data_IF_921326991984
#
_entry.id   IF_921326991984
#
_cell.length_a   1.000
_cell.length_b   1.000
_cell.length_c   1.000
_cell.angle_alpha   90.00
_cell.angle_beta   90.00
_cell.angle_gamma   90.00
#
_symmetry.space_group_name_H-M   'P 1'
#
loop_
_entity.id
_entity.type
_entity.pdbx_description
1 polymer ?
#
# COMPACT_ATOMS: atom_id res chain seq x y z
N UNK A 1 -36.30 13.74 -65.14
CA UNK A 1 -35.52 13.31 -63.91
C UNK A 1 -35.85 13.76 -62.80
N UNK A 2 -36.09 12.96 -61.29
CA UNK A 2 -36.44 13.21 -60.62
C UNK A 2 -35.17 13.37 -59.64
N UNK A 3 -33.92 14.43 -59.24
CA UNK A 3 -33.25 13.87 -58.33
C UNK A 3 -33.36 13.13 -56.83
N UNK A 4 -33.44 12.06 -56.35
CA UNK A 4 -33.15 12.32 -55.03
C UNK A 4 -31.84 12.19 -54.21
N UNK A 5 -32.24 12.97 -53.22
CA UNK A 5 -30.79 13.76 -52.72
C UNK A 5 -31.30 12.77 -51.49
N UNK A 6 -30.08 12.06 -50.84
CA UNK A 6 -29.71 10.85 -50.05
C UNK A 6 -29.50 12.00 -48.98
N UNK A 7 -30.21 12.62 -47.62
CA UNK A 7 -29.09 12.61 -46.34
C UNK A 7 -28.60 11.84 -45.84
N UNK A 8 -27.31 11.38 -45.96
CA UNK A 8 -26.48 10.49 -44.75
C UNK A 8 -26.77 11.99 -43.31
N UNK A 9 -27.72 10.98 -42.45
CA UNK A 9 -27.47 11.75 -41.10
C UNK A 9 -26.54 10.74 -39.97
N UNK A 10 -25.29 11.29 -39.97
CA UNK A 10 -24.42 10.84 -39.62
C UNK A 10 -24.47 10.97 -37.75
N UNK A 11 -25.42 10.09 -36.93
CA UNK A 11 -25.18 10.17 -35.85
C UNK A 11 -24.00 10.42 -35.37
N UNK A 12 -23.30 11.31 -34.36
CA UNK A 12 -22.32 11.62 -33.74
C UNK A 12 -22.29 11.13 -32.42
N UNK A 13 -22.27 9.82 -32.31
CA UNK A 13 -22.44 9.28 -30.60
C UNK A 13 -21.34 9.77 -30.25
N UNK A 14 -22.00 10.67 -29.15
CA UNK A 14 -20.45 11.50 -28.12
C UNK A 14 -19.54 10.12 -27.59
N UNK A 15 -18.74 10.16 -27.84
CA UNK A 15 -17.77 8.76 -27.46
C UNK A 15 -17.45 9.57 -25.68
N UNK A 16 -18.71 8.92 -24.89
CA UNK A 16 -18.11 9.57 -23.41
C UNK A 16 -16.55 8.96 -22.78
N UNK A 17 -15.77 9.47 -23.40
CA UNK A 17 -13.95 8.87 -22.43
C UNK A 17 -14.59 8.60 -21.25
N UNK A 18 -14.88 7.66 -20.60
CA UNK A 18 -14.77 7.52 -19.24
C UNK A 18 -13.48 8.12 -18.66
N UNK A 19 -13.36 9.10 -18.54
CA UNK A 19 -11.68 9.39 -17.68
C UNK A 19 -11.57 8.61 -16.45
N UNK A 20 -10.94 7.57 -16.58
CA UNK A 20 -10.72 6.36 -15.77
C UNK A 20 -9.46 7.49 -14.42
N UNK A 21 -10.08 7.90 -13.53
CA UNK A 21 -9.58 8.67 -12.13
C UNK A 21 -8.42 8.49 -12.47
N UNK A 22 -7.36 9.53 -13.09
CA UNK A 22 -5.70 8.96 -13.04
C UNK A 22 -5.80 9.96 -11.27
N UNK A 23 -5.03 9.04 -10.64
CA UNK A 23 -4.50 9.39 -9.31
C UNK A 23 -3.27 10.10 -9.36
N UNK A 24 -3.69 11.10 -8.64
CA UNK A 24 -2.52 11.96 -8.30
C UNK A 24 -1.51 11.72 -7.86
N UNK A 25 0.01 11.61 -8.04
CA UNK A 25 0.85 11.39 -7.78
C UNK A 25 1.54 12.41 -7.01
N UNK A 26 1.93 13.25 -6.40
CA UNK A 26 2.32 14.01 -5.31
C UNK A 26 4.02 13.80 -4.86
N UNK A 27 4.62 14.95 -4.64
CA UNK A 27 5.93 14.39 -3.55
C UNK A 27 5.53 13.84 -2.38
N UNK A 28 5.82 13.10 -2.05
CA UNK A 28 5.63 12.72 -0.58
C UNK A 28 6.25 13.41 0.67
N UNK A 29 6.03 13.91 1.45
CA UNK A 29 6.23 14.89 2.60
C UNK A 29 6.58 13.83 3.76
N UNK A 30 6.64 12.93 3.90
CA UNK A 30 6.64 11.85 4.93
C UNK A 30 6.71 10.10 3.74
N UNK A 31 8.01 9.75 4.08
CA UNK A 31 7.84 8.10 3.94
C UNK A 31 8.48 7.43 5.42
N UNK A 32 7.49 6.26 5.21
CA UNK A 32 7.81 5.35 6.31
C UNK A 32 7.82 3.65 5.89
N UNK A 33 9.51 3.37 6.57
CA UNK A 33 9.52 1.61 6.04
C UNK A 33 8.93 1.31 7.18
N UNK A 34 7.86 -0.09 6.63
CA UNK A 34 8.02 -1.47 7.30
C UNK A 34 8.54 -2.29 7.10
N UNK A 35 9.08 -2.99 8.17
CA UNK A 35 8.93 -4.54 8.07
C UNK A 35 7.84 -4.91 8.46
N UNK A 36 7.50 -6.36 7.79
CA UNK A 36 6.47 -7.31 7.75
C UNK A 36 6.85 -8.88 7.96
N UNK A 37 6.11 -8.79 9.50
CA UNK A 37 5.75 -10.42 9.59
C UNK A 37 4.89 -10.82 8.76
N UNK A 38 4.22 -11.62 8.15
CA UNK A 38 2.81 -12.23 8.03
C UNK A 38 2.84 -13.80 7.48
N UNK A 39 2.37 -15.16 8.68
CA UNK A 39 2.03 -16.20 7.89
C UNK A 39 3.32 -17.04 7.68
N UNK A 40 4.77 -16.30 8.44
CA UNK A 40 6.06 -17.25 8.30
C UNK A 40 6.46 -16.19 7.27
N UNK A 41 6.37 -15.19 6.50
CA UNK A 41 7.18 -14.66 5.20
C UNK A 41 7.06 -13.53 6.09
N UNK A 42 8.64 -12.62 5.62
CA UNK A 42 9.01 -11.40 5.79
C UNK A 42 8.78 -11.00 4.31
N UNK A 43 8.30 -9.13 4.49
CA UNK A 43 8.09 -8.21 3.57
C UNK A 43 9.06 -7.02 4.04
N UNK A 44 8.80 -5.75 3.06
CA UNK A 44 8.89 -4.59 3.56
C UNK A 44 7.71 -3.60 3.36
N UNK A 45 7.33 -2.82 3.25
CA UNK A 45 6.47 -1.97 2.96
C UNK A 45 7.01 -0.34 3.01
N UNK A 46 6.50 0.69 2.17
CA UNK A 46 6.53 1.97 2.23
C UNK A 46 5.32 2.22 2.83
N UNK A 47 5.06 3.35 3.67
CA UNK A 47 3.45 4.24 3.83
C UNK A 47 4.54 5.22 3.33
N UNK A 48 3.62 6.07 2.28
CA UNK A 48 4.27 6.97 1.77
C UNK A 48 3.25 8.30 2.04
N UNK A 49 3.56 9.48 2.80
CA UNK A 49 2.61 10.59 2.92
C UNK A 49 2.67 11.23 1.98
N UNK A 50 1.56 11.94 1.13
CA UNK A 50 1.45 13.13 0.63
C UNK A 50 0.28 14.06 1.31
N UNK A 51 -0.24 15.38 0.31
CA UNK A 51 -1.06 15.99 0.73
C UNK A 51 -2.49 16.47 0.64
N UNK A 52 -2.35 15.52 -0.58
CA UNK A 52 -3.86 15.09 -1.17
C UNK A 52 -3.77 13.41 -1.09
N UNK A 53 -2.89 12.64 -1.19
CA UNK A 53 -3.02 11.55 -1.33
C UNK A 53 -1.78 10.47 -0.30
N UNK A 54 -2.38 9.18 0.23
CA UNK A 54 -1.72 8.37 0.48
C UNK A 54 -0.94 7.47 0.09
N UNK A 55 -0.12 6.90 0.05
CA UNK A 55 0.03 5.48 -0.27
C UNK A 55 0.43 3.99 0.34
N UNK A 56 0.38 2.87 0.34
CA UNK A 56 1.04 2.06 1.07
C UNK A 56 1.22 1.09 0.59
N UNK A 57 2.25 0.22 0.15
CA UNK A 57 2.69 -0.50 -0.93
C UNK A 57 4.09 -1.50 -0.48
N UNK A 58 4.06 -2.84 -1.48
CA UNK A 58 5.16 -3.75 -1.04
C UNK A 58 6.74 -2.88 -1.77
N UNK A 59 7.44 -2.32 -0.85
CA UNK A 59 9.16 -1.97 -1.08
C UNK A 59 9.54 -3.27 -2.43
N UNK A 60 9.64 -4.34 -2.39
CA UNK A 60 10.59 -5.07 -2.80
C UNK A 60 9.70 -4.72 -4.18
N UNK A 61 7.91 -5.52 -4.02
CA UNK A 61 7.56 -5.53 -5.81
C UNK A 61 7.28 -4.64 -6.39
N UNK A 62 7.36 -3.03 -5.91
CA UNK A 62 7.55 -1.61 -6.52
C UNK A 62 9.16 -1.78 -6.93
N UNK A 63 9.74 -1.97 -6.45
CA UNK A 63 10.68 -2.06 -6.79
C UNK A 63 11.24 -3.19 -7.81
N UNK A 64 10.45 -4.45 -8.19
CA UNK A 64 11.07 -5.16 -9.17
C UNK A 64 10.01 -4.96 -10.40
N UNK A 65 9.19 -4.01 -10.21
CA UNK A 65 7.98 -3.74 -11.08
C UNK A 65 9.12 -2.38 -12.29
N UNK A 66 9.77 -1.44 -11.13
CA UNK A 66 10.33 -0.64 -11.77
C UNK A 66 11.50 -1.21 -12.36
N UNK A 67 12.10 -1.91 -12.36
CA UNK A 67 13.39 -2.77 -12.97
C UNK A 67 12.88 -3.58 -14.24
N UNK A 68 11.18 -3.93 -14.16
CA UNK A 68 11.06 -4.49 -15.21
C UNK A 68 10.30 -3.36 -16.52
N UNK A 69 9.83 -2.67 -15.96
CA UNK A 69 9.37 -1.48 -17.04
C UNK A 69 10.57 -0.61 -17.39
N UNK A 70 12.04 -0.46 -16.80
CA UNK A 70 12.78 0.35 -17.00
C UNK A 70 13.47 0.33 -18.62
N UNK A 71 13.94 -0.73 -18.47
CA UNK A 71 14.80 -1.04 -19.27
C UNK A 71 15.44 -2.58 -19.45
N UNK A 72 15.63 -3.29 -20.70
CA UNK A 72 15.91 -4.32 -20.97
C UNK A 72 17.14 -4.94 -20.14
N UNK A 73 18.26 -4.49 -19.66
CA UNK A 73 19.03 -4.25 -19.15
C UNK A 73 18.84 -4.30 -17.52
N UNK A 74 17.96 -3.20 -16.83
CA UNK A 74 17.18 -3.42 -15.49
C UNK A 74 15.98 -5.28 -15.18
N UNK A 75 15.67 -5.09 -16.48
CA UNK A 75 14.96 -6.31 -16.14
C UNK A 75 15.69 -7.85 -16.48
N UNK A 76 16.82 -8.08 -16.90
CA UNK A 76 18.06 -8.75 -16.37
C UNK A 76 18.29 -9.03 -15.01
N UNK A 77 18.46 -7.45 -14.27
CA UNK A 77 19.19 -7.60 -12.89
C UNK A 77 17.58 -8.46 -12.56
N UNK A 78 16.07 -8.01 -12.46
CA UNK A 78 15.32 -8.64 -11.61
C UNK A 78 15.05 -9.92 -12.24
N UNK A 79 15.24 -10.75 -13.09
CA UNK A 79 15.27 -11.74 -13.28
C UNK A 79 16.61 -12.72 -12.73
N UNK A 80 17.68 -12.09 -12.79
CA UNK A 80 18.92 -12.69 -11.74
C UNK A 80 18.77 -12.72 -10.82
N UNK A 81 18.20 -11.45 -9.83
CA UNK A 81 17.63 -11.61 -8.34
C UNK A 81 16.42 -13.11 -8.24
N UNK A 82 15.53 -12.59 -9.14
CA UNK A 82 14.73 -13.69 -8.68
C UNK A 82 15.11 -15.33 -8.24
N UNK A 83 15.87 -15.20 -9.55
CA UNK A 83 16.72 -16.71 -9.32
C UNK A 83 17.62 -17.10 -8.55
N UNK A 84 18.30 -16.00 -8.05
CA UNK A 84 19.50 -16.33 -6.62
C UNK A 84 18.08 -16.54 -5.34
N UNK A 85 16.90 -15.46 -5.51
CA UNK A 85 16.36 -15.66 -4.61
C UNK A 85 15.38 -16.90 -3.83
N UNK A 86 15.49 -17.65 -5.53
CA UNK A 86 14.84 -18.97 -5.59
C UNK A 86 15.84 -20.17 -5.43
N UNK A 87 17.19 -20.05 -5.38
CA UNK A 87 18.27 -21.01 -4.94
C UNK A 87 18.11 -21.31 -3.58
N UNK A 88 18.11 -22.92 -3.51
CA UNK A 88 17.93 -23.79 -1.89
C UNK A 88 18.83 -22.90 -0.96
N UNK A 89 20.20 -22.36 -1.32
CA UNK A 89 21.12 -21.88 -0.41
C UNK A 89 20.96 -20.49 -0.19
N UNK A 90 20.14 -19.69 -0.80
CA UNK A 90 19.84 -18.43 -0.67
C UNK A 90 19.76 -17.73 0.91
N UNK A 91 20.24 -17.04 1.46
CA UNK A 91 20.19 -15.92 2.56
C UNK A 91 18.78 -15.66 2.70
N UNK A 92 18.19 -15.04 3.77
CA UNK A 92 17.41 -14.36 4.13
C UNK A 92 16.76 -13.00 3.36
N UNK A 93 18.30 -12.30 3.21
CA UNK A 93 18.09 -10.88 2.04
C UNK A 93 17.96 -10.93 0.50
N UNK A 94 18.10 -12.30 0.27
CA UNK A 94 18.06 -12.59 -1.09
C UNK A 94 16.33 -13.11 -1.39
N UNK A 95 16.06 -14.05 -0.52
CA UNK A 95 14.61 -14.21 -0.41
C UNK A 95 13.78 -13.01 -0.36
N UNK A 96 14.31 -11.97 0.35
CA UNK A 96 13.00 -10.93 0.41
C UNK A 96 13.10 -10.06 -0.69
N UNK A 97 14.31 -9.74 -1.52
CA UNK A 97 14.14 -9.37 -2.85
C UNK A 97 13.01 -9.88 -3.95
N UNK A 98 12.88 -10.79 -3.76
CA UNK A 98 12.27 -11.62 -4.76
C UNK A 98 10.69 -11.96 -4.13
N UNK A 99 10.75 -11.69 -3.03
CA UNK A 99 9.43 -11.78 -2.09
C UNK A 99 8.26 -11.00 -2.46
N UNK A 100 7.11 -11.66 -2.58
CA UNK A 100 6.02 -11.05 -3.48
C UNK A 100 4.46 -11.39 -2.78
N UNK A 101 4.91 -11.18 -0.86
CA UNK A 101 3.82 -11.56 -0.08
C UNK A 101 2.44 -11.07 -0.65
N UNK A 102 2.43 -9.47 -0.92
CA UNK A 102 1.47 -8.87 -1.63
C UNK A 102 2.01 -8.05 -2.52
N UNK A 103 0.82 -8.00 -3.62
CA UNK A 103 1.20 -7.26 -4.86
C UNK A 103 -0.12 -6.60 -4.77
N UNK A 104 -0.26 -5.92 -3.55
CA UNK A 104 -1.69 -4.45 -2.86
C UNK A 104 -0.54 -3.61 -3.11
N UNK A 105 -1.28 -2.56 -3.86
CA UNK A 105 -1.14 -0.92 -3.74
C UNK A 105 -1.97 -0.30 -3.28
N UNK A 106 -2.51 0.05 -1.67
CA UNK A 106 -3.38 1.16 -1.53
C UNK A 106 -3.55 2.34 -1.58
N UNK A 107 -3.87 2.92 -2.13
CA UNK A 107 -4.45 4.58 -2.58
C UNK A 107 -5.08 5.01 -1.84
N UNK A 108 -4.91 6.05 -0.78
CA UNK A 108 -5.97 7.14 -0.31
C UNK A 108 -6.22 8.45 -0.76
N UNK A 109 -7.18 8.43 -1.34
CA UNK A 109 -7.27 9.75 -1.87
C UNK A 109 -8.30 10.58 -0.74
N UNK A 110 -7.59 11.66 -0.25
CA UNK A 110 -7.82 12.55 0.86
C UNK A 110 -8.77 13.45 0.46
N UNK A 111 -8.87 13.85 -0.81
CA UNK A 111 -9.96 14.81 -1.54
C UNK A 111 -11.62 14.08 -1.35
N UNK A 112 -11.92 13.03 -1.41
CA UNK A 112 -12.63 12.68 -1.84
C UNK A 112 -13.09 10.93 -0.81
N UNK A 113 -12.20 11.17 0.59
CA UNK A 113 -12.38 10.25 1.25
C UNK A 113 -12.17 8.79 1.11
N UNK A 114 -11.90 8.10 -0.46
CA UNK A 114 -11.83 7.14 -0.47
C UNK A 114 -10.25 6.50 -0.78
N UNK A 115 -10.44 4.78 0.05
CA UNK A 115 -9.44 4.27 -0.35
C UNK A 115 -9.87 3.18 -1.73
N UNK A 116 -8.45 3.10 -2.39
CA UNK A 116 -8.68 2.28 -3.62
C UNK A 116 -7.69 1.34 -3.67
N UNK A 117 -7.45 -0.32 -4.13
CA UNK A 117 -7.02 -1.26 -3.61
C UNK A 117 -6.61 -1.93 -5.02
N UNK A 118 -5.15 -1.66 -5.61
CA UNK A 118 -5.11 -2.49 -6.78
C UNK A 118 -4.56 -3.65 -6.32
N UNK A 119 -4.29 -4.79 -7.10
CA UNK A 119 -3.89 -6.46 -6.51
C UNK A 119 -3.63 -6.75 -7.72
N UNK A 120 -2.75 -7.42 -7.82
CA UNK A 120 -2.51 -8.44 -9.17
C UNK A 120 -2.13 -9.97 -8.41
N UNK A 121 -3.83 -10.48 -8.54
CA UNK A 121 -3.80 -11.98 -7.73
C UNK A 121 -3.86 -13.05 -9.36
N UNK A 122 -3.35 -13.92 -9.30
CA UNK A 122 -3.23 -15.11 -10.33
C UNK A 122 -3.72 -14.45 -11.86
N UNK A 123 -2.58 -13.38 -12.22
CA UNK A 123 -2.76 -12.68 -13.45
C UNK A 123 -3.69 -12.23 -13.97
N UNK A 124 -4.35 -11.77 -12.75
CA UNK A 124 -5.48 -10.94 -12.49
C UNK A 124 -5.85 -9.46 -12.15
N UNK A 125 -5.43 -8.24 -12.88
CA UNK A 125 -5.72 -7.36 -12.20
C UNK A 125 -6.93 -6.99 -11.44
N UNK A 126 -7.00 -6.67 -10.37
CA UNK A 126 -8.42 -6.08 -9.44
C UNK A 126 -8.61 -5.12 -8.87
N UNK A 127 -9.40 -4.11 -8.96
CA UNK A 127 -9.19 -2.91 -8.13
C UNK A 127 -10.84 -2.53 -7.18
N UNK A 128 -10.90 -2.36 -6.08
CA UNK A 128 -11.74 -2.08 -5.10
C UNK A 128 -11.60 -0.65 -4.19
N UNK A 129 -12.41 -0.23 -4.55
CA UNK A 129 -12.99 0.62 -4.22
C UNK A 129 -13.46 0.93 -2.63
N UNK A 130 -13.55 1.44 -1.60
CA UNK A 130 -14.01 2.07 -0.56
C UNK A 130 -13.82 3.08 0.46
N UNK A 131 -15.09 3.75 1.41
CA UNK A 131 -14.22 4.87 1.60
C UNK A 131 -13.81 4.35 2.90
N UNK A 132 -12.25 5.79 2.92
CA UNK A 132 -11.23 5.50 3.99
C UNK A 132 -11.70 5.13 5.70
N UNK A 133 -11.45 4.00 6.17
CA UNK A 133 -11.92 3.18 7.27
C UNK A 133 -11.64 3.84 8.16
N UNK A 134 -12.75 4.08 9.41
CA UNK A 134 -11.92 4.31 10.81
C UNK A 134 -12.25 3.36 11.64
N UNK A 135 -11.29 3.27 12.32
CA UNK A 135 -11.25 2.48 13.98
C UNK A 135 -12.14 2.92 14.85
N UNK A 136 -12.38 1.96 15.99
CA UNK A 136 -12.71 2.29 16.92
C UNK A 136 -11.78 2.27 18.35
N UNK A 137 -10.47 3.27 18.46
CA UNK A 137 -9.12 3.07 19.30
C UNK A 137 -9.73 3.28 20.64
N UNK A 138 -9.33 2.47 21.39
CA UNK A 138 -9.08 2.08 23.15
C UNK A 138 -7.50 2.13 23.16
N UNK A 139 -7.22 3.64 23.65
CA UNK A 139 -6.05 4.10 24.18
C UNK A 139 -5.54 3.53 25.71
N UNK A 140 -4.20 3.27 25.90
CA UNK A 140 -3.83 2.80 27.15
C UNK A 140 -2.01 3.60 27.27
N UNK A 141 -2.37 4.92 28.14
CA UNK A 141 -1.41 5.70 28.06
C UNK A 141 -0.20 5.00 29.58
N UNK A 142 -1.00 4.39 30.19
CA UNK A 142 0.27 3.40 30.75
C UNK A 142 0.99 2.40 30.41
N UNK A 143 0.65 1.88 29.16
CA UNK A 143 1.57 1.16 28.63
C UNK A 143 1.98 1.79 27.07
N UNK A 144 3.46 2.20 27.86
CA UNK A 144 4.30 3.12 26.94
C UNK A 144 5.79 1.87 26.10
N UNK A 145 6.19 1.83 25.31
CA UNK A 145 7.19 1.23 24.19
C UNK A 145 7.92 2.41 23.22
N UNK A 146 9.61 2.18 23.57
CA UNK A 146 10.25 3.11 22.69
C UNK A 146 10.48 2.08 21.03
N UNK A 147 10.27 2.95 20.31
CA UNK A 147 10.40 2.32 18.41
C UNK A 147 11.01 3.30 17.89
N UNK A 148 12.06 3.34 17.44
CA UNK A 148 13.09 4.35 16.87
C UNK A 148 13.43 5.43 17.61
N UNK A 149 13.19 5.07 18.75
CA UNK A 149 14.04 6.37 19.68
C UNK A 149 12.79 7.07 20.55
N UNK A 150 11.30 7.11 19.78
CA UNK A 150 10.25 7.74 19.82
C UNK A 150 9.47 7.24 21.05
N UNK A 151 9.50 7.85 21.36
CA UNK A 151 7.90 7.38 23.06
C UNK A 151 6.51 6.78 22.17
N UNK A 152 5.57 6.02 21.99
CA UNK A 152 4.67 5.12 21.80
C UNK A 152 3.42 4.41 22.46
N UNK A 153 2.51 5.32 22.39
CA UNK A 153 1.29 4.62 23.45
C UNK A 153 0.64 3.60 22.59
N UNK A 154 0.18 2.69 23.91
CA UNK A 154 -0.60 1.20 23.35
C UNK A 154 -1.94 1.58 23.06
N UNK A 155 -2.68 1.30 21.84
CA UNK A 155 -3.92 1.52 21.64
C UNK A 155 -4.54 0.18 20.37
N UNK A 156 -5.49 -0.25 21.09
CA UNK A 156 -6.24 -1.18 20.67
C UNK A 156 -7.40 -1.36 19.69
N UNK A 157 -7.87 -2.29 18.94
CA UNK A 157 -8.91 -2.06 18.36
C UNK A 157 -9.45 -3.70 17.83
N UNK A 158 -10.71 -3.78 17.25
CA UNK A 158 -11.16 -5.01 16.45
C UNK A 158 -11.91 -4.12 14.83
N UNK A 159 -10.31 -4.57 14.15
CA UNK A 159 -10.95 -4.21 12.85
C UNK A 159 -10.67 -5.07 11.67
N UNK A 160 -11.59 -5.54 10.79
CA UNK A 160 -11.35 -6.71 9.45
C UNK A 160 -11.08 -7.73 9.88
N UNK A 161 -11.46 -8.29 11.29
CA UNK A 161 -12.03 -9.87 11.85
C UNK A 161 -10.84 -9.72 12.58
N UNK A 162 -10.18 -8.82 13.02
CA UNK A 162 -9.14 -9.33 14.02
C UNK A 162 -8.60 -8.48 14.84
N UNK A 163 -8.15 -8.59 16.37
CA UNK A 163 -8.31 -7.90 17.37
C UNK A 163 -6.59 -6.99 16.84
N UNK A 164 -6.42 -5.87 16.75
CA UNK A 164 -5.01 -5.11 16.52
C UNK A 164 -4.60 -4.56 17.87
N UNK A 165 -3.11 -4.51 18.20
CA UNK A 165 -2.52 -3.89 19.48
C UNK A 165 -1.42 -2.98 18.54
N UNK A 166 -1.85 -1.88 18.35
CA UNK A 166 -0.84 -0.91 18.07
C UNK A 166 -0.39 0.59 18.94
N UNK A 167 1.54 0.20 18.39
CA UNK A 167 2.34 1.40 19.56
C UNK A 167 2.36 3.23 18.11
N UNK A 168 1.58 3.95 18.81
CA UNK A 168 1.43 5.30 18.11
C UNK A 168 2.27 6.28 18.78
N UNK A 169 3.07 6.99 17.90
CA UNK A 169 3.53 8.25 18.27
C UNK A 169 3.22 9.70 18.32
N UNK A 170 3.06 10.98 19.18
CA UNK A 170 2.63 11.76 18.65
C UNK A 170 3.66 12.77 18.05
N UNK A 171 4.90 12.50 18.90
CA UNK A 171 6.01 13.04 17.76
C UNK A 171 6.00 13.17 16.01
N UNK A 172 5.03 12.54 15.80
CA UNK A 172 4.71 12.67 14.21
C UNK A 172 3.11 12.61 13.83
N UNK A 173 2.50 14.10 14.00
CA UNK A 173 1.47 14.20 14.21
C UNK A 173 0.58 14.08 12.68
N UNK A 174 0.57 12.51 12.20
CA UNK A 174 0.00 11.78 11.35
C UNK A 174 -0.58 10.70 11.79
N UNK A 175 -2.15 10.79 11.21
CA UNK A 175 -2.88 9.98 11.92
C UNK A 175 -3.28 8.43 11.06
N UNK A 176 -1.96 8.34 10.47
CA UNK A 176 -1.74 6.83 9.70
C UNK A 176 -0.78 5.76 10.20
N UNK A 177 -1.09 4.79 10.02
CA UNK A 177 -0.16 3.67 9.99
C UNK A 177 0.53 2.57 8.79
N UNK A 178 0.05 1.25 9.06
CA UNK A 178 0.72 0.58 8.07
C UNK A 178 -0.69 -0.04 7.60
N UNK A 179 -0.68 -0.22 6.65
CA UNK A 179 -2.39 -1.34 5.84
C UNK A 179 -3.40 -0.30 5.44
N UNK A 180 -4.11 -0.15 6.50
CA UNK A 180 -5.60 0.30 6.31
C UNK A 180 -6.13 1.16 8.05
N UNK A 181 -4.78 0.68 8.85
CA UNK A 181 -5.05 1.65 10.45
C UNK A 181 -4.04 2.93 10.06
N UNK A 182 -5.07 3.58 11.15
CA UNK A 182 -5.31 4.92 10.90
C UNK A 182 -6.04 5.72 12.48
N UNK A 183 -5.95 6.78 12.12
CA UNK A 183 -7.64 7.95 12.97
C UNK A 183 -6.75 8.13 14.32
N UNK A 184 -5.59 7.44 14.74
CA UNK A 184 -5.09 8.14 15.95
C UNK A 184 -4.31 9.30 15.87
N UNK A 185 -4.04 9.87 16.98
CA UNK A 185 -3.31 11.51 17.25
C UNK A 185 -1.89 11.54 16.52
N UNK A 186 -1.13 10.51 16.10
CA UNK A 186 0.41 10.17 15.80
C UNK A 186 -0.06 9.09 14.77
N UNK A 187 1.56 9.02 14.31
CA UNK A 187 2.17 8.06 13.74
C UNK A 187 1.77 6.35 13.88
N UNK A 188 1.32 5.54 13.43
CA UNK A 188 1.57 4.10 13.80
C UNK A 188 2.82 3.62 14.10
N UNK A 189 3.77 3.14 14.38
CA UNK A 189 5.19 2.71 14.23
C UNK A 189 5.23 1.01 14.26
N UNK A 190 4.06 0.52 15.33
CA UNK A 190 4.05 -0.97 15.19
C UNK A 190 2.85 -1.31 15.27
N UNK A 191 2.18 -2.82 14.50
CA UNK A 191 0.97 -2.82 14.63
C UNK A 191 1.00 -4.29 14.95
N UNK A 192 0.29 -4.82 15.44
CA UNK A 192 0.11 -6.21 15.62
C UNK A 192 -1.12 -7.13 15.85
N UNK A 193 -1.61 -7.75 14.95
CA UNK A 193 -3.02 -8.88 14.54
C UNK A 193 -2.90 -10.33 15.47
N UNK A 194 -3.96 -10.75 16.23
CA UNK A 194 -4.00 -12.13 16.37
C UNK A 194 -2.58 -12.92 17.06
N UNK A 195 -2.32 -12.43 18.22
CA UNK A 195 -1.42 -13.32 18.57
C UNK A 195 0.19 -13.27 17.49
N UNK A 196 0.53 -12.47 16.76
CA UNK A 196 1.60 -12.39 15.89
C UNK A 196 1.33 -12.74 14.63
N UNK A 197 0.67 -13.16 14.11
CA UNK A 197 0.30 -13.42 12.87
C UNK A 197 0.28 -12.38 11.85
N UNK A 198 -0.11 -11.34 11.86
CA UNK A 198 0.72 -9.98 10.62
C UNK A 198 1.18 -9.30 11.74
N UNK A 199 2.78 -8.33 11.48
CA UNK A 199 3.53 -7.71 12.34
C UNK A 199 4.02 -6.53 11.22
N UNK A 200 3.90 -5.70 11.75
CA UNK A 200 3.92 -4.40 10.97
C UNK A 200 5.06 -3.52 11.99
N UNK A 201 6.25 -3.15 11.73
CA UNK A 201 7.41 -2.21 12.55
C UNK A 201 7.95 -1.29 11.48
N UNK A 202 7.99 -0.18 11.49
CA UNK A 202 8.65 0.84 11.64
C UNK A 202 10.11 0.96 11.65
N UNK A 203 10.64 1.20 10.67
CA UNK A 203 12.39 0.80 10.20
C UNK A 203 13.21 2.09 10.34
N UNK A 204 12.81 3.00 9.68
CA UNK A 204 12.96 4.07 8.98
C UNK A 204 12.10 4.94 8.49
#
# INVERSE_FOLDING_TARGET
>A
MKTFLFIILTHLFPISVIAQGQHVIEPAILEVRYDCWQAEHDDSYILRVGKIANQFFSFFQNRTDSLDFTSEVTRKIALQEFLEANDRSSDRSKRLKASTISRELLYQDLSTGKLSLYSNFASAYNTYEEDIPTQNWSVNTDSVETIMGMECNLATTKFRGREWKVWFTEEIPVSLGPWKLGGLPGLILKAVADDDFIKFTAVS
#
